data_IF_112638959918
#
_entry.id   IF_112638959918
#
_cell.length_a   1.000
_cell.length_b   1.000
_cell.length_c   1.000
_cell.angle_alpha   90.00
_cell.angle_beta   90.00
_cell.angle_gamma   90.00
#
_symmetry.space_group_name_H-M   'P 1'
#
loop_
_entity.id
_entity.type
_entity.pdbx_description
1 polymer ?
#
# COMPACT_ATOMS: atom_id res chain seq x y z
N UNK A 1 -17.28 -0.91 -15.59
CA UNK A 1 -16.44 -0.19 -14.10
C UNK A 1 -17.64 0.57 -13.83
N UNK A 2 -18.15 0.11 -12.16
CA UNK A 2 -19.02 0.63 -11.49
C UNK A 2 -19.09 2.25 -11.31
N UNK A 3 -19.91 3.28 -11.73
CA UNK A 3 -19.43 4.34 -10.73
C UNK A 3 -19.09 4.81 -9.39
N UNK A 4 -18.24 5.68 -8.90
CA UNK A 4 -17.81 5.83 -7.97
C UNK A 4 -19.32 5.98 -6.84
N UNK A 5 -20.24 7.04 -7.33
CA UNK A 5 -21.84 7.18 -6.35
C UNK A 5 -22.34 5.68 -6.65
N UNK A 6 -22.14 5.01 -7.46
CA UNK A 6 -22.58 3.54 -7.34
C UNK A 6 -22.10 2.70 -6.08
N UNK A 7 -20.93 2.85 -6.12
CA UNK A 7 -19.51 2.40 -5.00
C UNK A 7 -19.55 2.83 -3.71
N UNK A 8 -20.17 4.09 -4.08
CA UNK A 8 -20.41 4.57 -2.00
C UNK A 8 -21.78 4.30 -1.90
N UNK A 9 -22.61 4.14 -2.72
CA UNK A 9 -24.15 4.12 -2.33
C UNK A 9 -23.93 2.34 -1.36
N UNK A 10 -23.48 1.78 -2.33
CA UNK A 10 -23.61 0.36 -1.86
C UNK A 10 -22.75 -0.22 -0.83
N UNK A 11 -21.27 0.71 -0.43
CA UNK A 11 -20.18 -0.08 0.81
C UNK A 11 -20.46 1.03 1.70
N UNK A 12 -20.89 2.46 1.49
CA UNK A 12 -20.20 3.50 1.88
C UNK A 12 -19.12 4.17 1.81
N UNK A 13 -18.43 3.60 1.13
CA UNK A 13 -16.82 4.43 1.15
C UNK A 13 -16.56 4.20 0.06
N UNK A 14 -16.07 5.57 -0.56
CA UNK A 14 -15.11 5.74 -1.69
C UNK A 14 -13.71 6.25 -1.57
N UNK A 15 -12.70 5.86 -2.69
CA UNK A 15 -11.28 5.81 -2.42
C UNK A 15 -10.59 4.68 -1.61
N UNK A 16 -11.47 3.47 -1.77
CA UNK A 16 -10.92 2.10 -1.45
C UNK A 16 -9.62 1.39 -2.69
N UNK A 17 -9.00 0.67 -2.02
CA UNK A 17 -8.14 0.25 -2.53
C UNK A 17 -8.58 -0.80 -3.30
N UNK A 18 -8.29 -0.74 -4.99
CA UNK A 18 -8.66 -1.24 -6.38
C UNK A 18 -7.39 -1.17 -6.96
N UNK A 19 -6.77 -2.50 -6.62
CA UNK A 19 -5.68 -2.75 -7.22
C UNK A 19 -5.77 -3.04 -8.63
N UNK A 20 -6.69 -3.51 -9.42
CA UNK A 20 -7.38 -3.22 -10.93
C UNK A 20 -7.06 -1.88 -11.44
N UNK A 21 -7.34 -1.04 -10.33
CA UNK A 21 -6.85 0.36 -11.17
C UNK A 21 -5.40 1.17 -10.94
N UNK A 22 -4.81 0.53 -10.62
CA UNK A 22 -3.41 0.71 -10.83
C UNK A 22 -2.91 1.08 -11.79
N UNK A 23 -1.97 1.71 -12.73
CA UNK A 23 -1.30 1.94 -13.58
C UNK A 23 0.05 2.53 -13.09
N UNK A 24 0.76 1.50 -14.21
CA UNK A 24 2.66 1.77 -14.35
C UNK A 24 3.37 3.11 -14.94
N UNK A 25 3.93 3.62 -14.04
CA UNK A 25 4.35 4.67 -14.13
C UNK A 25 5.93 4.88 -14.32
N UNK A 26 6.37 4.92 -15.39
CA UNK A 26 7.99 4.94 -15.46
C UNK A 26 8.54 6.53 -15.11
N UNK A 27 9.71 6.32 -14.09
CA UNK A 27 10.28 7.52 -12.99
C UNK A 27 11.49 7.66 -13.96
N UNK A 28 11.92 8.99 -13.81
CA UNK A 28 13.13 9.61 -14.35
C UNK A 28 14.46 9.08 -14.19
N UNK A 29 14.54 7.79 -13.03
CA UNK A 29 15.57 6.53 -13.11
C UNK A 29 15.55 5.69 -14.31
N UNK A 30 14.31 5.35 -14.70
CA UNK A 30 13.96 4.50 -15.24
C UNK A 30 13.47 3.08 -14.54
N UNK A 31 12.93 3.54 -13.46
CA UNK A 31 12.24 2.60 -12.49
C UNK A 31 10.90 2.71 -12.98
N UNK A 32 10.29 1.51 -12.60
CA UNK A 32 8.66 1.59 -12.97
C UNK A 32 8.23 1.19 -12.02
N UNK A 33 7.23 2.49 -11.56
CA UNK A 33 6.31 2.08 -10.08
C UNK A 33 4.56 2.01 -10.18
N UNK A 34 3.89 0.96 -9.83
CA UNK A 34 2.36 0.90 -9.26
C UNK A 34 2.03 2.31 -8.66
N UNK A 35 1.42 3.03 -9.77
CA UNK A 35 0.54 4.12 -8.69
C UNK A 35 -0.98 4.08 -8.91
N UNK A 36 -1.53 4.91 -8.31
CA UNK A 36 -3.25 4.76 -8.01
C UNK A 36 -3.31 6.34 -8.42
N UNK A 37 -4.37 6.79 -9.40
CA UNK A 37 -4.86 8.22 -9.87
C UNK A 37 -5.33 9.08 -8.83
N UNK A 38 -5.52 8.44 -7.58
CA UNK A 38 -6.44 8.87 -6.50
C UNK A 38 -5.77 8.70 -5.31
N UNK A 39 -4.47 8.98 -5.43
CA UNK A 39 -3.16 9.12 -4.27
C UNK A 39 -2.12 10.17 -5.05
N UNK A 40 -1.65 11.24 -4.14
CA UNK A 40 -0.74 12.08 -4.34
C UNK A 40 0.56 11.18 -3.88
N UNK A 41 1.70 11.56 -4.69
CA UNK A 41 3.18 10.93 -4.21
C UNK A 41 3.92 12.14 -4.10
N UNK A 42 4.48 12.40 -3.37
CA UNK A 42 5.63 13.29 -2.91
C UNK A 42 7.15 12.15 -2.42
N UNK A 43 7.86 11.94 -3.35
CA UNK A 43 9.18 11.67 -3.40
C UNK A 43 10.05 12.67 -2.40
N UNK A 44 10.57 11.90 -1.52
CA UNK A 44 11.44 12.65 -0.56
C UNK A 44 12.83 12.27 -0.55
N UNK A 45 14.00 12.49 -0.26
CA UNK A 45 15.63 11.75 0.48
C UNK A 45 15.41 10.22 0.29
N UNK A 46 14.49 10.08 1.75
CA UNK A 46 14.90 8.83 2.70
C UNK A 46 13.31 8.32 2.36
N UNK A 47 12.66 9.01 2.04
CA UNK A 47 11.04 8.12 1.88
C UNK A 47 10.40 8.74 0.59
N UNK A 48 9.22 8.32 0.23
CA UNK A 48 8.30 8.19 -0.06
C UNK A 48 6.68 8.50 0.68
N UNK A 49 6.30 9.43 0.65
CA UNK A 49 5.07 9.73 1.06
C UNK A 49 3.35 9.81 -0.34
N UNK A 50 2.80 9.07 0.34
CA UNK A 50 1.70 8.46 -0.51
C UNK A 50 0.73 9.44 0.33
N UNK A 51 -0.48 9.53 -0.27
CA UNK A 51 -1.76 10.69 0.24
C UNK A 51 -3.12 10.35 -0.25
N UNK A 52 -4.13 10.22 0.50
CA UNK A 52 -5.12 9.61 -0.25
C UNK A 52 -6.40 10.54 0.77
N UNK A 53 -7.59 10.69 -0.17
CA UNK A 53 -8.67 11.12 0.51
C UNK A 53 -9.63 9.47 0.40
N UNK A 54 -10.02 9.59 1.68
CA UNK A 54 -11.56 8.22 1.54
C UNK A 54 -12.57 8.87 2.72
N UNK A 55 -13.77 8.87 1.67
CA UNK A 55 -15.08 9.32 2.14
C UNK A 55 -15.66 7.95 2.13
N UNK A 56 -15.78 7.58 3.97
CA UNK A 56 -16.07 6.70 4.94
C UNK A 56 -17.45 7.14 5.51
N UNK A 57 -18.52 6.29 4.94
CA UNK A 57 -20.21 6.96 5.99
C UNK A 57 -20.01 8.71 5.90
N UNK A 58 -20.07 9.19 5.14
CA UNK A 58 -19.99 11.15 5.37
C UNK A 58 -19.12 11.76 6.02
N UNK A 59 -18.08 10.93 6.00
CA UNK A 59 -16.53 11.70 6.25
C UNK A 59 -15.38 11.57 5.69
N UNK A 60 -14.57 12.71 5.74
CA UNK A 60 -13.60 12.49 4.55
C UNK A 60 -12.32 12.44 5.53
N UNK A 61 -11.86 11.03 5.20
CA UNK A 61 -10.73 10.86 6.39
C UNK A 61 -9.29 11.24 5.35
N UNK A 62 -8.44 11.74 5.44
CA UNK A 62 -7.16 12.07 4.98
C UNK A 62 -6.17 11.05 5.25
N UNK A 63 -5.61 10.34 4.45
CA UNK A 63 -4.43 8.94 4.71
C UNK A 63 -3.35 9.00 4.36
N UNK A 64 -2.25 9.59 5.29
CA UNK A 64 -0.99 9.59 4.78
C UNK A 64 -0.48 8.12 5.50
N UNK A 65 0.66 7.95 4.07
CA UNK A 65 1.34 6.61 4.13
C UNK A 65 2.70 7.38 3.99
N UNK A 66 4.04 6.13 4.61
CA UNK A 66 5.03 6.91 4.32
C UNK A 66 6.05 5.81 4.58
N UNK A 67 6.54 5.81 3.35
CA UNK A 67 6.99 4.42 2.81
C UNK A 67 9.05 4.68 2.69
N UNK A 68 9.87 3.91 2.73
CA UNK A 68 11.08 3.77 2.75
C UNK A 68 11.30 4.06 1.54
N UNK A 69 12.23 4.78 0.56
CA UNK A 69 12.60 4.66 -0.33
C UNK A 69 13.09 3.08 -1.31
N UNK A 70 13.99 2.41 -0.20
CA UNK A 70 14.59 1.60 -0.23
C UNK A 70 13.92 0.42 0.37
N UNK A 71 13.04 -0.51 -0.21
CA UNK A 71 12.73 -1.72 0.58
C UNK A 71 13.84 -2.46 1.23
N UNK A 72 13.91 -2.86 2.51
CA UNK A 72 15.15 -3.71 3.16
C UNK A 72 14.31 -5.10 3.57
N UNK A 73 13.19 -5.59 3.50
CA UNK A 73 12.12 -6.60 4.04
C UNK A 73 11.04 -6.58 3.04
N UNK A 74 10.59 -7.62 2.86
CA UNK A 74 9.09 -7.29 2.44
C UNK A 74 8.36 -7.65 3.58
N UNK A 75 6.79 -7.56 3.54
CA UNK A 75 5.98 -8.49 4.38
C UNK A 75 6.62 -9.98 4.68
N UNK A 76 6.46 -10.35 3.99
CA UNK A 76 6.65 -11.85 3.57
C UNK A 76 8.25 -12.28 4.05
N UNK A 77 9.12 -11.24 4.16
CA UNK A 77 10.32 -11.79 4.80
C UNK A 77 10.25 -11.86 5.92
N UNK A 78 9.59 -10.31 6.39
CA UNK A 78 9.65 -10.51 7.58
C UNK A 78 8.50 -11.56 8.59
N UNK A 79 7.42 -11.98 7.51
CA UNK A 79 6.16 -13.31 8.35
C UNK A 79 7.54 -14.32 8.58
N UNK A 80 8.42 -14.89 7.32
CA UNK A 80 9.10 -16.32 7.23
C UNK A 80 10.31 -15.43 8.31
N UNK A 81 10.75 -14.56 8.17
CA UNK A 81 11.68 -14.20 9.66
C UNK A 81 11.29 -14.35 11.00
N UNK A 82 9.87 -14.30 11.32
CA UNK A 82 9.35 -14.62 12.46
C UNK A 82 9.01 -15.92 13.01
N UNK A 83 8.90 -16.74 11.83
CA UNK A 83 8.07 -17.95 11.85
C UNK A 83 9.93 -18.57 12.01
N UNK A 84 10.75 -18.65 10.94
CA UNK A 84 12.12 -19.24 11.65
C UNK A 84 12.55 -19.03 12.98
N UNK A 85 12.33 -17.71 13.65
CA UNK A 85 12.55 -17.28 14.89
C UNK A 85 11.70 -18.12 15.99
N UNK A 86 10.73 -18.36 15.60
CA UNK A 86 9.86 -18.97 16.52
C UNK A 86 9.86 -20.79 16.58
N UNK A 87 10.53 -21.33 15.57
CA UNK A 87 10.88 -22.38 15.28
C UNK A 87 12.44 -23.19 15.78
N UNK A 88 13.40 -21.85 15.32
CA UNK A 88 14.70 -22.05 16.19
C UNK A 88 14.83 -22.32 17.41
N UNK A 89 13.55 -22.19 18.28
CA UNK A 89 14.08 -22.66 19.63
C UNK A 89 13.22 -23.84 20.12
N UNK A 90 12.10 -24.82 18.79
CA UNK A 90 12.36 -26.04 18.78
C UNK A 90 12.76 -26.81 18.68
N UNK A 91 13.89 -26.60 18.85
CA UNK A 91 15.05 -27.97 17.72
C UNK A 91 14.59 -28.76 18.14
N UNK A 92 13.68 -30.31 17.29
CA UNK A 92 13.34 -31.98 17.84
C UNK A 92 15.27 -32.45 16.94
N UNK A 93 15.66 -32.68 18.09
CA UNK A 93 17.11 -33.41 18.15
C UNK A 93 16.46 -35.20 17.09
N UNK A 94 17.18 -35.03 16.63
CA UNK A 94 16.53 -36.71 15.73
C UNK A 94 17.44 -37.72 17.03
#
# INVERSE_FOLDING_TARGET
>A
MKKDYEEYRDTGILGGYHPEMAVLREQSDGEVMTIFRDTEYHQQEQNMECRREMLIRGKVFHVTSVFPNQAIATPTDKMLSLIDAEFSEKGHSA
#
